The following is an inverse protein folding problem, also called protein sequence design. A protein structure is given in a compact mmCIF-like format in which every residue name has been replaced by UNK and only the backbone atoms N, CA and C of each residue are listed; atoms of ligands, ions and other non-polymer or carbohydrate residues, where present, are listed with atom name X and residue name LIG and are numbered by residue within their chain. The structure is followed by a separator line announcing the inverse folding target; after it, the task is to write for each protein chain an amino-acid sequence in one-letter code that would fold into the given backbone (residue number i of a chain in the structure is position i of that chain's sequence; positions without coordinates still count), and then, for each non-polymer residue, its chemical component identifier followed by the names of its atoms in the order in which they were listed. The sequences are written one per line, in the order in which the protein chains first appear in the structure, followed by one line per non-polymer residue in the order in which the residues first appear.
data_IF_926756147585
#
_entry.id   IF_926756147585
#
_cell.length_a   1.000
_cell.length_b   1.000
_cell.length_c   1.000
_cell.angle_alpha   90.00
_cell.angle_beta   90.00
_cell.angle_gamma   90.00
#
_symmetry.space_group_name_H-M   'P 1'
#
loop_
_entity.id
_entity.type
_entity.pdbx_description
1 polymer ?
#
# COMPACT_ATOMS: atom_id res chain seq x y z
N UNK A 1 -0.01 -0.80 5.53
CA UNK A 1 -0.88 -1.15 4.29
C UNK A 1 -0.46 -2.59 3.81
N UNK A 2 -1.65 -3.37 3.58
CA UNK A 2 -1.40 -4.78 3.31
C UNK A 2 -1.67 -4.63 1.42
N UNK A 3 -0.29 -5.32 0.92
CA UNK A 3 -0.47 -5.46 -0.49
C UNK A 3 -0.57 -6.91 -0.93
N UNK A 4 -1.20 -6.72 -1.12
CA UNK A 4 -2.15 -8.25 -2.30
C UNK A 4 -1.37 -8.53 -3.28
N UNK A 5 -0.84 -9.43 -3.19
CA UNK A 5 0.41 -9.80 -4.68
C UNK A 5 -0.25 -11.54 -5.10
N UNK A 6 -0.59 -11.64 -5.89
CA UNK A 6 -1.65 -12.77 -6.80
C UNK A 6 0.20 -13.00 -7.38
N UNK A 7 0.59 -14.26 -6.83
CA UNK A 7 1.47 -15.08 -7.55
C UNK A 7 1.10 -15.85 -8.18
N UNK A 8 1.56 -16.66 -9.76
CA UNK A 8 1.17 -17.44 -10.87
C UNK A 8 2.40 -18.46 -10.59
N UNK A 9 1.96 -19.79 -10.55
CA UNK A 9 3.07 -20.67 -10.29
C UNK A 9 3.49 -21.50 -11.63
N UNK A 10 4.73 -21.58 -11.97
CA UNK A 10 5.30 -22.40 -13.29
C UNK A 10 6.13 -23.77 -12.15
N UNK A 11 6.04 -24.68 -12.86
CA UNK A 11 6.30 -26.00 -11.85
C UNK A 11 7.21 -26.60 -12.94
N UNK A 12 8.87 -26.71 -12.34
CA UNK A 12 9.66 -27.82 -13.04
C UNK A 12 10.63 -28.01 -11.80
N UNK A 13 10.65 -29.42 -11.62
CA UNK A 13 11.04 -30.32 -10.41
C UNK A 13 12.44 -30.48 -11.45
N UNK A 14 13.44 -30.57 -10.40
CA UNK A 14 14.35 -31.30 -11.03
C UNK A 14 15.42 -31.92 -9.44
N UNK A 15 15.75 -32.85 -9.09
CA UNK A 15 16.44 -33.41 -7.87
C UNK A 15 17.76 -33.06 -8.12
N UNK A 16 18.98 -32.88 -7.52
CA UNK A 16 20.11 -33.80 -7.36
C UNK A 16 20.76 -33.45 -5.79
N UNK A 17 22.04 -34.37 -5.53
CA UNK A 17 22.43 -34.45 -4.52
C UNK A 17 23.61 -34.00 -4.59
N UNK A 18 24.81 -33.93 -3.20
CA UNK A 18 25.95 -32.94 -2.84
C UNK A 18 25.95 -31.73 -2.62
N UNK A 19 26.93 -31.22 -1.56
CA UNK A 19 27.04 -29.70 -1.13
C UNK A 19 28.04 -29.21 -2.39
N UNK A 20 26.93 -28.48 -3.42
CA UNK A 20 27.82 -27.41 -4.13
C UNK A 20 27.20 -25.75 -3.76
N UNK A 21 27.79 -24.98 -3.31
CA UNK A 21 27.97 -23.64 -3.10
C UNK A 21 26.74 -22.97 -4.28
N UNK A 22 25.69 -22.98 -3.85
CA UNK A 22 24.71 -22.58 -4.94
C UNK A 22 24.78 -21.35 -5.74
N UNK A 23 25.45 -20.93 -6.17
CA UNK A 23 25.15 -19.18 -7.25
C UNK A 23 23.47 -19.40 -7.13
N UNK A 24 22.67 -18.45 -6.29
CA UNK A 24 21.64 -18.14 -6.54
C UNK A 24 21.87 -17.42 -7.51
N UNK A 25 21.13 -17.53 -8.76
CA UNK A 25 20.37 -16.70 -9.98
C UNK A 25 19.11 -16.41 -9.73
N UNK A 26 19.31 -14.46 -9.41
CA UNK A 26 18.22 -14.09 -8.70
C UNK A 26 16.98 -13.54 -9.37
N UNK A 27 16.36 -14.56 -9.29
CA UNK A 27 14.97 -14.02 -9.29
C UNK A 27 14.73 -13.02 -8.06
N UNK A 28 14.91 -13.79 -6.65
CA UNK A 28 14.38 -12.62 -5.60
C UNK A 28 15.53 -11.43 -4.59
N UNK A 29 16.66 -11.86 -4.77
CA UNK A 29 17.60 -10.98 -3.59
C UNK A 29 18.72 -10.32 -4.76
N UNK A 30 19.20 -9.32 -5.43
CA UNK A 30 20.10 -9.04 -6.49
C UNK A 30 21.00 -7.98 -4.87
N UNK A 31 22.30 -8.30 -4.83
CA UNK A 31 23.14 -7.58 -3.66
C UNK A 31 22.81 -8.39 -2.56
N UNK A 32 22.85 -9.37 -2.18
CA UNK A 32 23.03 -10.49 -0.71
C UNK A 32 24.48 -9.75 -0.11
N UNK A 33 24.27 -8.79 0.94
CA UNK A 33 25.89 -8.80 1.69
C UNK A 33 26.13 -10.23 2.61
N UNK A 34 27.27 -10.20 3.00
CA UNK A 34 26.96 -11.76 4.05
C UNK A 34 25.64 -11.66 4.91
N UNK A 35 24.75 -11.83 4.56
CA UNK A 35 23.09 -12.52 5.71
C UNK A 35 23.70 -13.35 6.05
N UNK A 36 23.45 -13.62 7.63
CA UNK A 36 23.23 -14.60 8.34
C UNK A 36 21.55 -15.27 7.85
N UNK A 37 21.44 -15.51 6.93
CA UNK A 37 20.02 -16.04 6.57
C UNK A 37 20.53 -17.22 6.93
N UNK A 38 19.77 -18.00 7.12
CA UNK A 38 19.90 -20.04 6.73
C UNK A 38 18.72 -19.79 5.69
N UNK A 39 19.30 -21.20 5.10
CA UNK A 39 18.86 -22.00 3.52
C UNK A 39 17.26 -22.00 3.72
N UNK A 40 16.96 -21.78 4.77
CA UNK A 40 15.34 -22.09 4.67
C UNK A 40 14.49 -20.92 4.94
N UNK A 41 14.79 -19.34 5.61
CA UNK A 41 14.78 -18.03 4.97
C UNK A 41 15.34 -17.83 3.94
N UNK A 42 16.50 -17.74 3.22
CA UNK A 42 16.54 -17.62 1.91
C UNK A 42 15.61 -18.23 1.07
N UNK A 43 14.99 -19.59 1.48
CA UNK A 43 14.47 -20.60 0.15
C UNK A 43 12.83 -19.34 0.48
N UNK A 44 12.52 -19.20 1.42
CA UNK A 44 11.22 -18.86 2.01
C UNK A 44 10.78 -17.14 1.19
N UNK A 45 11.91 -16.56 1.50
CA UNK A 45 12.52 -14.88 0.85
C UNK A 45 12.32 -15.49 -0.79
N UNK A 46 12.73 -16.12 -1.14
CA UNK A 46 13.34 -16.34 -2.72
C UNK A 46 12.59 -17.05 -3.69
N UNK A 47 11.65 -17.91 -3.07
CA UNK A 47 10.41 -18.84 -4.27
C UNK A 47 9.12 -18.97 -3.68
N UNK A 48 9.21 -19.15 -2.10
CA UNK A 48 7.68 -19.39 -1.31
C UNK A 48 7.14 -18.02 -1.51
N UNK A 49 7.64 -17.15 -1.32
CA UNK A 49 7.44 -15.94 -0.43
C UNK A 49 6.42 -16.52 1.43
N UNK A 50 5.57 -15.56 1.93
CA UNK A 50 4.18 -15.77 2.25
C UNK A 50 3.13 -16.37 1.53
N UNK A 51 2.97 -18.09 1.03
CA UNK A 51 2.61 -18.28 0.64
C UNK A 51 0.66 -18.23 1.03
N UNK A 52 1.00 -17.95 2.32
CA UNK A 52 -0.34 -18.32 2.93
C UNK A 52 -1.16 -16.89 3.26
N UNK A 53 -1.83 -15.78 2.14
CA UNK A 53 -2.93 -15.20 2.29
C UNK A 53 -4.41 -15.72 2.35
N UNK A 54 -4.60 -16.58 3.28
CA UNK A 54 -6.34 -16.91 3.54
C UNK A 54 -7.14 -15.67 4.23
N UNK A 55 -8.56 -16.02 3.69
CA UNK A 55 -9.51 -14.93 4.20
C UNK A 55 -9.70 -15.45 5.88
N UNK A 56 -8.49 -15.81 6.68
CA UNK A 56 -9.14 -15.77 8.04
C UNK A 56 -7.48 -16.20 8.86
N UNK A 57 -7.01 -14.82 8.81
CA UNK A 57 -5.22 -14.77 9.42
C UNK A 57 -5.90 -14.34 10.79
N UNK A 58 -6.72 -14.18 11.15
CA UNK A 58 -7.57 -14.06 12.63
C UNK A 58 -7.95 -14.77 13.63
N UNK A 59 -7.72 -16.13 12.77
CA UNK A 59 -7.95 -17.34 13.75
C UNK A 59 -6.44 -18.32 14.50
N UNK A 60 -5.47 -17.23 13.83
CA UNK A 60 -4.16 -17.57 14.92
C UNK A 60 -4.54 -16.56 16.61
N UNK A 61 -5.00 -15.57 16.46
CA UNK A 61 -5.51 -14.81 17.58
C UNK A 61 -6.79 -15.57 18.38
N UNK A 62 -6.75 -14.99 19.59
CA UNK A 62 -7.78 -15.29 20.63
C UNK A 62 -8.93 -15.25 20.32
N UNK A 63 -10.22 -16.04 20.75
CA UNK A 63 -11.41 -15.61 20.29
C UNK A 63 -11.70 -14.32 20.58
N UNK A 64 -11.53 -13.86 21.64
CA UNK A 64 -11.51 -12.43 22.18
C UNK A 64 -10.80 -11.18 21.11
N UNK A 65 -10.19 -11.64 20.82
CA UNK A 65 -9.28 -10.57 19.44
C UNK A 65 -10.10 -10.75 18.62
N UNK A 66 -10.31 -11.80 18.00
CA UNK A 66 -11.01 -12.04 16.52
C UNK A 66 -12.10 -11.24 16.85
N UNK A 67 -13.38 -11.32 17.74
CA UNK A 67 -14.41 -10.47 17.52
C UNK A 67 -14.40 -9.66 18.24
N UNK A 68 -13.18 -9.25 18.75
CA UNK A 68 -13.18 -7.22 18.39
C UNK A 68 -12.49 -6.70 17.01
N UNK A 69 -12.05 -7.87 16.12
CA UNK A 69 -12.06 -7.27 14.91
C UNK A 69 -13.44 -7.72 13.59
N UNK A 70 -13.92 -8.15 14.11
CA UNK A 70 -15.53 -8.67 13.31
C UNK A 70 -16.24 -7.37 14.04
N UNK A 71 -16.36 -7.12 15.09
CA UNK A 71 -16.81 -5.88 15.37
C UNK A 71 -15.95 -4.34 15.11
N UNK A 72 -14.68 -4.39 14.70
CA UNK A 72 -14.48 -3.08 14.15
C UNK A 72 -14.22 -3.20 12.69
N UNK A 73 -14.67 -4.57 11.78
CA UNK A 73 -14.95 -4.30 10.43
C UNK A 73 -16.21 -4.40 10.32
N UNK A 74 -17.17 -4.46 11.06
CA UNK A 74 -18.61 -4.46 10.61
C UNK A 74 -18.62 -2.88 11.37
N UNK A 75 -18.67 -2.42 11.74
CA UNK A 75 -18.47 -0.72 12.35
C UNK A 75 -18.17 -0.24 11.15
N UNK A 76 -17.01 -0.55 10.67
CA UNK A 76 -16.45 -0.25 9.61
C UNK A 76 -17.74 -0.12 7.86
N UNK A 77 -17.18 -0.58 7.85
CA UNK A 77 -18.31 -1.28 6.70
C UNK A 77 -19.89 -0.68 6.53
N UNK A 78 -20.54 -1.08 8.27
CA UNK A 78 -21.80 -0.25 8.48
C UNK A 78 -21.64 1.14 8.26
N UNK A 79 -20.75 2.31 8.14
CA UNK A 79 -20.25 3.25 8.14
C UNK A 79 -20.08 3.49 7.17
N UNK A 80 -19.65 3.07 5.93
CA UNK A 80 -19.48 3.30 4.50
C UNK A 80 -20.87 3.83 3.80
N UNK A 81 -21.13 2.03 4.27
CA UNK A 81 -22.75 1.70 3.25
C UNK A 81 -24.15 2.78 3.79
N UNK A 82 -23.90 3.18 5.30
CA UNK A 82 -24.98 4.00 5.49
C UNK A 82 -24.86 5.38 5.32
N UNK A 83 -23.36 5.82 5.37
CA UNK A 83 -23.13 7.41 5.08
C UNK A 83 -23.31 7.81 3.47
N UNK A 84 -23.23 6.36 2.59
CA UNK A 84 -23.26 6.26 0.82
C UNK A 84 -25.12 6.67 0.73
N UNK A 85 -25.65 5.30 1.58
CA UNK A 85 -27.68 5.25 1.19
C UNK A 85 -28.30 6.82 1.98
N UNK A 86 -27.55 7.32 3.08
CA UNK A 86 -28.19 8.66 3.18
C UNK A 86 -27.65 10.13 2.49
N UNK A 87 -26.85 9.64 1.65
CA UNK A 87 -26.33 11.11 0.86
C UNK A 87 -27.06 10.84 -0.59
N UNK A 88 -26.98 9.55 -0.63
CA UNK A 88 -27.93 9.62 -2.17
C UNK A 88 -28.66 8.92 -2.52
N UNK A 89 -29.04 7.99 -1.37
CA UNK A 89 -30.73 7.35 -1.73
C UNK A 89 -31.79 8.04 -0.73
N UNK A 90 -31.16 9.10 0.43
CA UNK A 90 -31.76 9.15 1.28
C UNK A 90 -33.03 8.30 2.35
N UNK A 91 -32.06 7.03 2.50
CA UNK A 91 -32.81 6.35 3.50
C UNK A 91 -32.53 6.19 5.01
N UNK A 92 -33.03 6.51 5.71
CA UNK A 92 -33.07 6.61 6.97
C UNK A 92 -32.57 5.58 7.76
N UNK A 93 -31.51 5.98 8.85
CA UNK A 93 -30.74 4.93 9.84
C UNK A 93 -32.16 3.87 10.11
N UNK A 94 -33.04 4.21 10.54
CA UNK A 94 -33.97 3.60 11.56
C UNK A 94 -34.39 2.28 10.38
N UNK A 95 -34.52 2.54 9.03
CA UNK A 95 -34.80 1.88 8.00
C UNK A 95 -34.88 0.23 8.40
N UNK A 96 -35.83 -0.85 8.28
CA UNK A 96 -35.36 -2.13 8.16
C UNK A 96 -34.35 -3.11 7.82
N UNK A 97 -34.28 -2.62 6.61
CA UNK A 97 -33.52 -2.83 5.44
C UNK A 97 -32.14 -2.92 6.35
N UNK A 98 -31.83 -1.48 6.43
CA UNK A 98 -30.22 -1.32 7.09
C UNK A 98 -29.77 -2.04 8.03
N UNK A 99 -31.26 -2.38 8.98
CA UNK A 99 -31.24 -3.44 10.26
C UNK A 99 -30.63 -5.17 9.59
N UNK A 100 -31.77 -5.33 8.59
CA UNK A 100 -31.58 -6.54 8.18
C UNK A 100 -29.76 -7.08 7.60
N UNK A 101 -29.34 -5.96 7.09
CA UNK A 101 -28.40 -5.76 6.54
C UNK A 101 -27.12 -6.18 7.42
N UNK A 102 -27.43 -5.26 8.26
CA UNK A 102 -26.43 -4.93 9.29
C UNK A 102 -25.92 -6.14 10.16
N UNK A 103 -26.96 -7.32 10.81
CA UNK A 103 -27.22 -8.73 11.04
C UNK A 103 -26.91 -9.38 10.55
N UNK A 104 -26.89 -9.45 8.78
CA UNK A 104 -26.64 -10.46 7.99
C UNK A 104 -25.17 -10.14 7.50
N UNK A 105 -24.73 -8.89 7.68
CA UNK A 105 -23.41 -8.75 7.80
C UNK A 105 -22.34 -9.86 8.57
N UNK A 106 -23.09 -9.00 9.84
CA UNK A 106 -22.68 -9.32 11.00
C UNK A 106 -22.43 -11.31 11.20
N UNK A 107 -23.54 -11.76 11.11
CA UNK A 107 -23.46 -13.38 10.63
C UNK A 107 -22.19 -13.65 9.79
N UNK A 108 -22.35 -12.99 8.78
CA UNK A 108 -21.35 -13.19 7.11
C UNK A 108 -19.91 -13.14 7.62
N UNK A 109 -19.65 -12.20 8.95
CA UNK A 109 -18.33 -11.50 9.21
C UNK A 109 -17.78 -12.99 10.15
N UNK A 110 -18.59 -13.39 11.48
CA UNK A 110 -18.55 -14.62 12.32
C UNK A 110 -18.31 -15.71 11.30
N UNK A 111 -18.90 -16.18 10.71
CA UNK A 111 -18.67 -16.90 9.93
C UNK A 111 -17.54 -17.18 9.11
N UNK A 112 -16.92 -15.91 8.36
CA UNK A 112 -15.17 -15.70 8.05
C UNK A 112 -14.41 -16.14 8.73
N UNK A 113 -14.64 -15.36 9.57
CA UNK A 113 -13.58 -15.14 11.05
C UNK A 113 -13.36 -16.71 12.33
N UNK A 114 -14.69 -16.84 12.55
CA UNK A 114 -14.82 -17.94 13.37
C UNK A 114 -14.25 -19.36 13.26
N UNK A 115 -14.30 -19.20 11.58
CA UNK A 115 -14.26 -20.65 10.91
C UNK A 115 -12.65 -21.39 11.39
N UNK A 116 -12.52 -22.48 12.35
CA UNK A 116 -11.40 -23.01 12.52
C UNK A 116 -10.91 -23.38 11.53
N UNK A 117 -9.48 -23.56 11.80
CA UNK A 117 -8.75 -23.78 10.69
C UNK A 117 -8.50 -25.25 10.97
N UNK A 118 -8.34 -26.15 9.79
CA UNK A 118 -7.53 -27.50 10.23
C UNK A 118 -6.08 -27.52 10.60
N UNK A 119 -5.76 -28.51 11.30
CA UNK A 119 -4.44 -28.15 12.12
C UNK A 119 -3.41 -27.78 11.82
N UNK A 120 -3.34 -28.49 10.01
CA UNK A 120 -2.16 -28.90 8.89
C UNK A 120 -1.89 -27.52 8.68
N UNK A 121 -3.03 -26.19 8.95
CA UNK A 121 -3.00 -24.85 8.29
C UNK A 121 -2.52 -24.21 9.78
N UNK A 122 -3.08 -24.37 10.79
CA UNK A 122 -2.37 -23.67 11.94
C UNK A 122 -1.41 -24.18 12.31
N UNK A 123 -0.35 -25.14 11.94
CA UNK A 123 0.80 -25.26 11.98
C UNK A 123 1.58 -24.82 10.98
N UNK A 124 1.53 -24.79 9.66
CA UNK A 124 1.90 -23.80 8.62
C UNK A 124 1.97 -22.87 8.97
N UNK A 125 1.28 -22.25 9.69
CA UNK A 125 1.00 -20.13 9.55
C UNK A 125 1.95 -20.34 10.85
N UNK A 126 1.66 -21.11 12.17
CA UNK A 126 2.48 -20.72 13.02
C UNK A 126 4.09 -21.04 12.78
N UNK A 127 4.70 -22.24 11.70
CA UNK A 127 5.85 -21.94 11.45
C UNK A 127 6.34 -20.80 10.63
N UNK A 128 5.30 -20.39 9.17
CA UNK A 128 5.27 -19.31 8.77
C UNK A 128 5.90 -17.82 9.26
N UNK A 129 4.95 -17.76 10.46
CA UNK A 129 5.23 -16.75 11.30
C UNK A 129 6.48 -16.81 12.19
N UNK A 130 6.65 -17.33 12.86
CA UNK A 130 8.27 -17.65 13.13
C UNK A 130 9.01 -17.65 12.30
N UNK A 131 9.56 -18.02 11.36
CA UNK A 131 10.44 -18.21 10.12
C UNK A 131 10.08 -16.25 9.70
N UNK A 132 8.90 -15.49 9.73
CA UNK A 132 8.69 -14.16 9.58
C UNK A 132 9.95 -13.55 10.81
N UNK A 133 9.18 -13.86 11.71
CA UNK A 133 10.12 -13.06 12.69
C UNK A 133 11.34 -13.36 12.68
N UNK A 134 11.66 -14.26 12.82
CA UNK A 134 12.98 -14.37 12.95
C UNK A 134 13.98 -13.81 11.99
N UNK A 135 12.86 -13.81 10.67
CA UNK A 135 13.99 -12.89 9.42
C UNK A 135 13.64 -11.57 10.12
N UNK A 136 12.69 -10.81 10.40
CA UNK A 136 12.72 -9.68 10.94
C UNK A 136 14.16 -9.26 11.79
N UNK A 137 13.96 -10.32 12.67
CA UNK A 137 14.95 -10.35 13.51
C UNK A 137 16.28 -10.11 13.46
N UNK A 138 16.44 -10.86 12.26
CA UNK A 138 18.20 -10.91 11.74
C UNK A 138 18.27 -9.67 10.96
N UNK A 139 17.21 -9.37 10.24
CA UNK A 139 17.17 -7.93 8.98
C UNK A 139 17.91 -6.71 10.41
N UNK A 140 16.83 -6.57 11.61
CA UNK A 140 17.51 -5.73 12.77
C UNK A 140 18.31 -5.63 12.94
N UNK A 141 19.35 -6.91 13.38
CA UNK A 141 20.09 -7.01 14.07
C UNK A 141 21.44 -6.77 13.17
N UNK A 142 21.24 -6.73 11.95
CA UNK A 142 22.24 -6.67 10.97
C UNK A 142 22.31 -5.41 10.19
N UNK A 143 21.56 -4.39 10.93
CA UNK A 143 21.43 -3.06 10.35
C UNK A 143 20.82 -3.56 8.42
N UNK A 144 20.24 -4.44 7.77
CA UNK A 144 19.65 -4.34 6.71
C UNK A 144 18.18 -3.84 6.17
N UNK A 145 18.40 -3.35 5.08
CA UNK A 145 17.28 -2.36 4.68
C UNK A 145 16.56 -3.93 3.54
N UNK A 146 15.71 -4.14 3.56
CA UNK A 146 14.66 -4.92 2.39
C UNK A 146 13.87 -4.06 2.07
N UNK A 147 13.65 -3.80 0.49
CA UNK A 147 12.67 -2.88 -0.33
C UNK A 147 12.31 -3.69 -1.36
N UNK A 148 11.01 -3.32 -1.72
CA UNK A 148 10.69 -4.00 -3.31
C UNK A 148 11.65 -3.19 -4.16
N UNK A 149 12.10 -3.89 -5.58
CA UNK A 149 12.59 -2.97 -6.60
C UNK A 149 11.74 -2.84 -7.75
N UNK A 150 12.56 -1.62 -8.15
CA UNK A 150 12.14 -1.06 -9.30
C UNK A 150 12.12 -1.43 -10.26
N UNK A 151 10.48 -1.78 -11.00
CA UNK A 151 10.12 -2.13 -12.55
C UNK A 151 10.18 -3.62 -12.16
N UNK A 152 10.82 -4.15 -11.23
CA UNK A 152 10.70 -6.05 -10.91
C UNK A 152 9.62 -6.74 -10.29
N UNK A 153 9.37 -6.07 -9.32
CA UNK A 153 8.16 -6.57 -8.44
C UNK A 153 9.04 -7.92 -7.62
N UNK A 154 10.66 -7.68 -7.18
CA UNK A 154 11.29 -8.25 -6.49
C UNK A 154 11.76 -7.74 -5.09
N UNK A 155 11.91 -8.75 -4.09
CA UNK A 155 13.25 -7.79 -3.40
C UNK A 155 14.59 -7.23 -3.68
N UNK A 156 15.20 -6.70 -2.98
CA UNK A 156 16.63 -5.76 -3.11
C UNK A 156 16.73 -6.00 -0.96
N UNK A 157 17.84 -6.57 -0.72
CA UNK A 157 18.00 -6.66 0.72
C UNK A 157 19.71 -5.74 0.70
N UNK A 158 19.87 -4.93 1.07
CA UNK A 158 21.18 -4.06 1.66
C UNK A 158 21.58 -3.51 2.71
N UNK A 159 22.56 -2.76 2.93
CA UNK A 159 23.24 -2.34 4.32
C UNK A 159 22.73 -1.22 4.32
N UNK A 160 22.25 -0.29 5.74
CA UNK A 160 22.08 0.83 5.85
C UNK A 160 23.42 1.58 4.84
N UNK A 161 24.17 1.36 5.29
CA UNK A 161 25.44 2.13 5.00
C UNK A 161 25.32 2.09 3.70
N UNK A 162 25.15 1.15 2.69
CA UNK A 162 25.38 1.43 1.35
C UNK A 162 23.88 2.07 0.98
N UNK A 163 22.75 1.90 1.52
CA UNK A 163 21.91 3.06 1.44
C UNK A 163 21.87 4.63 1.05
N UNK A 164 23.07 4.93 2.57
CA UNK A 164 23.05 5.92 2.82
C UNK A 164 24.19 6.51 1.60
N UNK A 165 24.77 5.89 1.46
CA UNK A 165 25.81 6.42 0.52
C UNK A 165 25.20 6.50 -0.99
N UNK A 166 24.35 5.97 -1.39
CA UNK A 166 24.00 6.18 -2.30
C UNK A 166 23.30 7.48 -2.71
N UNK A 167 22.18 7.30 -1.34
CA UNK A 167 21.15 8.27 -1.27
C UNK A 167 22.26 9.81 -1.26
N UNK A 168 23.27 9.90 -0.22
CA UNK A 168 24.00 10.70 -0.85
C UNK A 168 24.69 11.54 -1.88
N UNK A 169 25.21 10.08 -2.56
CA UNK A 169 25.80 10.37 -3.98
C UNK A 169 24.61 10.66 -5.09
N UNK A 170 23.34 10.70 -4.86
CA UNK A 170 22.50 11.16 -5.23
C UNK A 170 22.30 12.34 -5.16
N UNK A 171 22.12 12.53 -4.19
CA UNK A 171 22.07 14.22 -3.65
C UNK A 171 23.46 14.79 -3.73
N UNK A 172 24.45 14.80 -4.01
CA UNK A 172 25.51 15.39 -4.54
C UNK A 172 25.63 15.69 -6.08
N UNK A 173 25.68 14.81 -6.93
CA UNK A 173 25.25 14.65 -8.25
C UNK A 173 23.92 15.14 -8.70
N UNK A 174 23.01 15.43 -8.35
CA UNK A 174 21.32 16.39 -8.58
C UNK A 174 21.25 17.72 -8.31
N UNK A 175 22.06 18.07 -6.75
CA UNK A 175 21.63 18.91 -6.32
C UNK A 175 20.34 19.09 -5.99
N UNK A 176 19.21 18.52 -5.98
CA UNK A 176 17.54 17.51 -6.26
C UNK A 176 17.60 18.20 -4.92
N UNK A 177 17.71 17.72 -3.50
CA UNK A 177 17.22 17.91 -2.28
C UNK A 177 18.74 18.24 -1.46
N UNK A 178 17.66 19.63 -0.44
CA UNK A 178 18.81 19.83 0.71
C UNK A 178 18.16 18.81 1.62
N UNK A 179 18.94 19.34 2.81
CA UNK A 179 18.57 18.36 4.18
C UNK A 179 18.07 19.63 5.01
N UNK A 180 17.17 19.31 5.83
CA UNK A 180 16.30 20.52 6.82
C UNK A 180 16.93 20.55 8.33
N UNK A 181 17.11 21.84 8.60
CA UNK A 181 17.87 21.81 10.13
C UNK A 181 16.73 21.58 10.62
N UNK A 182 15.60 21.33 10.63
CA UNK A 182 13.97 21.66 11.66
C UNK A 182 13.08 20.67 10.71
N UNK A 183 12.01 20.00 11.72
CA UNK A 183 10.89 19.11 11.08
C UNK A 183 9.84 20.65 10.78
N UNK A 184 9.53 20.47 9.43
CA UNK A 184 8.45 21.80 9.49
C UNK A 184 7.33 21.76 9.22
N UNK A 185 6.97 20.58 10.14
CA UNK A 185 5.58 19.89 9.65
C UNK A 185 4.57 20.67 10.51
N UNK A 186 4.65 20.89 11.77
CA UNK A 186 3.86 21.94 12.51
C UNK A 186 3.55 23.54 11.92
N UNK A 187 4.82 23.79 11.32
CA UNK A 187 5.02 25.10 10.91
C UNK A 187 3.99 24.91 9.74
N UNK A 188 4.33 24.50 8.77
CA UNK A 188 3.47 23.90 7.46
C UNK A 188 1.82 24.15 7.89
N UNK A 189 1.86 22.70 8.78
CA UNK A 189 0.64 23.09 8.96
C UNK A 189 -0.24 24.04 9.81
N UNK A 190 0.20 24.60 10.64
CA UNK A 190 -0.08 26.36 11.27
C UNK A 190 -0.51 27.17 9.81
N UNK A 191 0.31 27.26 9.19
CA UNK A 191 -0.07 28.35 7.75
C UNK A 191 -0.81 27.61 7.30
N UNK A 192 -1.06 26.47 6.95
CA UNK A 192 -2.69 25.59 6.14
C UNK A 192 -3.67 26.58 6.96
N UNK A 193 -3.73 26.11 8.33
CA UNK A 193 -4.90 26.15 8.76
C UNK A 193 -5.42 28.17 8.90
N UNK A 194 -4.30 28.71 9.36
CA UNK A 194 -4.44 30.48 9.01
C UNK A 194 -5.24 30.80 7.79
N UNK A 195 -4.39 30.10 6.54
CA UNK A 195 -4.47 30.43 5.42
C UNK A 195 -6.11 29.81 4.71
N UNK A 196 -6.61 29.03 5.59
CA UNK A 196 -8.00 28.29 5.49
C UNK A 196 -8.93 28.92 6.08
N UNK A 197 -8.57 29.33 7.71
CA UNK A 197 -9.57 30.46 8.32
C UNK A 197 -9.51 31.99 7.44
N UNK A 198 -8.78 32.34 7.01
CA UNK A 198 -8.48 33.51 6.50
C UNK A 198 -9.42 34.02 4.62
N UNK A 199 -9.53 32.15 4.39
CA UNK A 199 -10.15 32.40 2.95
C UNK A 199 -11.31 32.25 3.58
N UNK A 200 -12.24 31.39 5.07
CA UNK A 200 -13.39 31.55 5.48
C UNK A 200 -13.73 32.88 5.78
N UNK A 201 -13.21 33.82 6.43
CA UNK A 201 -13.17 34.64 7.16
C UNK A 201 -13.91 35.80 5.86
N UNK A 202 -12.90 35.73 5.07
CA UNK A 202 -13.29 36.48 3.54
C UNK A 202 -14.50 35.95 2.70
N UNK A 203 -14.85 35.13 3.29
CA UNK A 203 -16.40 34.33 2.40
C UNK A 203 -15.84 33.73 0.93
N UNK A 204 -14.05 33.50 0.53
CA UNK A 204 -14.26 33.26 -0.53
C UNK A 204 -14.62 31.41 -0.75
N UNK A 205 -14.52 30.45 0.53
CA UNK A 205 -15.01 29.41 0.32
C UNK A 205 -16.04 29.30 1.72
N UNK A 206 -17.11 27.74 1.16
CA UNK A 206 -17.71 27.68 2.14
C UNK A 206 -17.30 26.98 3.58
N UNK A 207 -18.42 26.51 4.34
CA UNK A 207 -17.84 25.35 5.81
C UNK A 207 -17.60 24.06 5.35
N UNK A 208 -18.25 23.55 4.62
CA UNK A 208 -18.14 22.28 3.47
C UNK A 208 -17.21 22.33 3.31
N UNK A 209 -16.17 23.36 2.10
CA UNK A 209 -15.08 23.36 1.88
C UNK A 209 -13.71 23.75 2.38
N UNK A 210 -14.47 24.52 3.62
CA UNK A 210 -12.89 24.63 4.97
C UNK A 210 -12.80 22.91 5.28
N UNK A 211 -14.26 22.24 5.97
CA UNK A 211 -13.13 20.72 6.36
C UNK A 211 -13.38 20.17 5.55
N UNK A 212 -13.35 19.60 4.24
CA UNK A 212 -12.63 18.94 3.44
C UNK A 212 -11.61 19.61 3.42
N UNK A 213 -11.15 20.55 3.16
CA UNK A 213 -9.93 20.79 2.90
C UNK A 213 -8.81 20.93 4.52
N UNK A 214 -9.84 20.79 5.47
CA UNK A 214 -8.68 20.99 7.26
C UNK A 214 -7.75 19.89 7.03
N UNK A 215 -6.60 19.81 7.46
CA UNK A 215 -5.73 19.00 7.77
C UNK A 215 -6.16 18.07 9.02
N UNK A 216 -5.83 17.43 9.14
CA UNK A 216 -6.18 16.69 10.61
C UNK A 216 -5.38 16.21 11.60
N UNK A 217 -4.70 16.52 12.68
CA UNK A 217 -3.86 16.33 13.42
C UNK A 217 -3.00 14.87 13.94
N UNK A 218 -4.11 13.97 13.53
CA UNK A 218 -4.09 12.51 14.55
C UNK A 218 -3.59 11.93 12.97
N UNK A 219 -3.60 12.38 11.65
CA UNK A 219 -3.18 11.25 10.46
C UNK A 219 -2.04 12.17 10.02
N UNK A 220 -1.87 13.59 9.83
CA UNK A 220 -0.61 14.56 9.29
C UNK A 220 0.65 14.02 9.15
N UNK A 221 1.55 14.07 8.06
CA UNK A 221 2.84 13.76 8.25
C UNK A 221 3.24 14.52 7.16
N UNK A 222 4.47 14.79 7.46
CA UNK A 222 5.88 15.83 6.66
C UNK A 222 5.75 14.59 5.14
N UNK A 223 6.27 14.96 4.67
CA UNK A 223 6.66 14.13 2.80
C UNK A 223 7.92 13.85 3.31
N UNK A 224 8.36 12.77 3.24
CA UNK A 224 9.41 12.19 3.41
C UNK A 224 9.96 11.57 2.17
N UNK A 225 11.65 11.92 1.51
CA UNK A 225 12.20 11.00 0.86
C UNK A 225 12.60 9.72 1.07
N UNK A 226 11.94 8.68 -0.08
CA UNK A 226 12.72 7.07 -0.09
C UNK A 226 13.29 6.88 -0.81
N UNK A 227 13.96 5.72 -1.01
CA UNK A 227 14.56 5.21 -2.27
C UNK A 227 14.65 3.61 -2.34
N UNK A 228 14.01 3.83 -3.81
CA UNK A 228 13.68 2.51 -4.51
C UNK A 228 14.87 1.55 -5.17
N UNK A 229 15.67 0.71 -4.82
CA UNK A 229 16.66 -0.02 -5.64
C UNK A 229 16.20 -0.54 -7.21
N UNK A 230 17.22 0.29 -8.43
CA UNK A 230 17.37 -0.14 -9.80
C UNK A 230 18.15 -1.56 -10.04
N UNK A 231 17.52 -2.60 -9.61
CA UNK A 231 18.76 -4.04 -9.54
C UNK A 231 18.87 -4.19 -11.71
N UNK A 232 17.85 -3.62 -12.15
CA UNK A 232 18.22 -3.39 -13.58
C UNK A 232 19.34 -3.15 -14.19
N UNK A 233 19.91 -2.30 -13.09
CA UNK A 233 20.96 -1.06 -13.61
C UNK A 233 22.37 -1.36 -13.02
N UNK A 234 23.59 -1.34 -13.48
CA UNK A 234 25.21 -1.32 -13.39
C UNK A 234 25.38 -0.64 -11.60
N UNK A 235 25.49 -1.99 -10.49
CA UNK A 235 25.61 -1.21 -9.40
C UNK A 235 24.55 -0.89 -8.28
N UNK A 236 23.49 -0.89 -9.11
CA UNK A 236 22.08 -0.81 -8.44
C UNK A 236 21.71 0.31 -7.84
N UNK A 237 21.89 1.11 -8.66
CA UNK A 237 21.59 2.89 -8.45
C UNK A 237 20.44 2.85 -7.71
N UNK A 238 19.89 3.63 -6.81
CA UNK A 238 18.41 4.27 -6.16
C UNK A 238 17.90 5.19 -6.99
N UNK A 239 16.14 5.10 -7.09
CA UNK A 239 15.33 5.87 -7.58
C UNK A 239 14.97 6.55 -6.40
N UNK A 240 15.02 8.06 -6.37
CA UNK A 240 14.45 8.86 -5.24
C UNK A 240 12.97 9.10 -5.68
N UNK A 241 12.08 8.89 -4.62
CA UNK A 241 10.53 8.82 -4.03
C UNK A 241 10.11 9.73 -3.54
N UNK A 242 9.69 10.91 -3.01
CA UNK A 242 8.64 11.43 -2.36
C UNK A 242 7.79 10.87 -2.08
N UNK A 243 7.10 10.74 -0.96
CA UNK A 243 6.01 10.56 -0.18
C UNK A 243 5.35 11.90 0.20
N UNK A 244 4.51 12.39 -0.60
CA UNK A 244 3.52 13.43 0.12
C UNK A 244 2.03 13.14 0.79
N UNK A 245 1.93 11.92 1.25
CA UNK A 245 0.75 11.40 1.65
C UNK A 245 0.56 12.19 3.07
N UNK A 246 -0.52 12.66 3.11
CA UNK A 246 -1.23 13.06 3.84
C UNK A 246 -0.22 14.11 4.84
N UNK A 247 0.20 15.16 3.69
CA UNK A 247 0.66 16.06 4.02
C UNK A 247 -0.19 17.05 4.21
N UNK A 248 -0.37 18.20 5.30
CA UNK A 248 -1.12 19.64 5.54
C UNK A 248 -1.81 19.79 4.36
N UNK A 249 -1.01 20.07 3.29
CA UNK A 249 -1.77 20.72 1.73
C UNK A 249 -2.42 19.40 1.35
N UNK A 250 -2.76 18.36 1.08
CA UNK A 250 -3.46 17.11 0.28
C UNK A 250 -4.54 17.52 -0.04
N UNK A 251 -5.41 18.03 1.92
CA UNK A 251 -7.00 18.60 1.51
C UNK A 251 -6.89 19.74 0.55
N UNK A 252 -6.24 20.91 0.43
CA UNK A 252 -6.17 21.67 -0.66
C UNK A 252 -6.21 21.09 -1.76
N UNK A 253 -4.86 19.80 -2.64
CA UNK A 253 -4.91 19.81 -3.70
C UNK A 253 -5.70 19.15 -3.94
N UNK A 254 -6.22 17.66 -3.19
CA UNK A 254 -7.33 17.27 -3.70
C UNK A 254 -8.66 18.26 -4.02
N UNK A 255 -8.84 19.44 -3.06
CA UNK A 255 -10.21 19.80 -3.72
C UNK A 255 -9.48 21.33 -5.06
N UNK A 256 -8.18 21.54 -5.15
CA UNK A 256 -8.02 21.90 -6.68
C UNK A 256 -7.89 21.27 -7.93
N UNK A 257 -7.81 19.97 -7.81
CA UNK A 257 -7.74 18.65 -8.59
C UNK A 257 -9.30 18.53 -9.47
N UNK A 258 -10.44 18.43 -8.22
CA UNK A 258 -11.67 18.52 -8.14
C UNK A 258 -12.68 19.94 -8.84
N UNK A 259 -11.83 21.02 -8.68
CA UNK A 259 -11.67 22.04 -9.39
C UNK A 259 -11.55 22.33 -10.47
N UNK A 260 -10.28 22.03 -10.93
CA UNK A 260 -10.09 22.21 -12.38
C UNK A 260 -10.53 20.83 -13.13
N UNK A 261 -10.61 19.74 -12.33
CA UNK A 261 -11.32 18.89 -13.95
C UNK A 261 -12.04 19.04 -14.40
N UNK A 262 -13.15 19.57 -14.12
CA UNK A 262 -13.81 20.15 -15.70
C UNK A 262 -13.22 20.84 -16.66
N UNK A 263 -12.22 21.25 -16.64
CA UNK A 263 -11.12 21.66 -17.46
C UNK A 263 -10.58 21.34 -18.11
N UNK A 264 -10.02 20.03 -17.51
CA UNK A 264 -9.50 18.67 -17.95
C UNK A 264 -10.34 17.70 -18.92
N UNK A 265 -11.42 17.78 -18.18
CA UNK A 265 -12.97 16.78 -19.29
C UNK A 265 -12.70 17.34 -20.37
N UNK A 266 -13.44 19.02 -20.27
CA UNK A 266 -13.22 19.69 -21.53
C UNK A 266 -12.76 19.41 -22.75
N UNK A 267 -11.14 19.25 -22.38
CA UNK A 267 -10.44 19.53 -23.30
C UNK A 267 -9.39 18.23 -23.72
N UNK A 268 -9.13 17.58 -22.85
CA UNK A 268 -8.30 16.37 -22.70
C UNK A 268 -9.00 15.09 -22.51
N UNK A 269 -10.34 14.84 -22.48
CA UNK A 269 -11.17 13.86 -22.04
C UNK A 269 -11.13 12.91 -23.32
N UNK A 270 -11.23 13.59 -24.18
CA UNK A 270 -11.30 12.78 -25.92
C UNK A 270 -9.95 11.57 -26.07
N UNK A 271 -8.70 12.02 -25.27
CA UNK A 271 -7.79 11.72 -26.02
C UNK A 271 -7.08 10.97 -24.75
N UNK A 272 -7.12 11.06 -23.71
CA UNK A 272 -7.23 10.73 -22.18
C UNK A 272 -7.83 9.78 -21.97
N UNK A 273 -7.00 8.14 -21.87
CA UNK A 273 -7.43 6.92 -20.91
C UNK A 273 -7.24 7.24 -19.32
N UNK A 274 -8.26 6.95 -18.99
CA UNK A 274 -8.48 7.32 -17.04
C UNK A 274 -8.03 6.64 -16.55
N UNK A 275 -8.38 5.31 -16.41
CA UNK A 275 -8.04 3.64 -16.18
C UNK A 275 -8.33 2.92 -16.96
N UNK A 276 -7.77 1.12 -16.54
CA UNK A 276 -8.43 0.04 -17.29
C UNK A 276 -9.53 -0.47 -17.76
N UNK A 277 -10.48 0.57 -16.86
CA UNK A 277 -11.69 -0.45 -17.57
C UNK A 277 -12.58 0.98 -18.41
N UNK A 278 -12.05 2.28 -18.53
CA UNK A 278 -12.18 3.29 -19.47
C UNK A 278 -11.37 3.19 -20.72
N UNK A 279 -10.48 2.08 -20.94
CA UNK A 279 -9.55 1.79 -21.84
C UNK A 279 -10.12 0.66 -22.38
N UNK A 280 -10.56 -0.42 -21.62
CA UNK A 280 -11.63 -1.45 -22.24
C UNK A 280 -13.26 -0.81 -22.73
N UNK A 281 -13.88 0.09 -22.03
CA UNK A 281 -15.00 0.63 -22.87
C UNK A 281 -14.91 1.16 -24.45
N UNK A 282 -13.40 1.95 -24.67
CA UNK A 282 -13.16 2.82 -25.17
C UNK A 282 -13.00 1.41 -26.44
N UNK A 283 -12.01 0.86 -26.41
CA UNK A 283 -11.68 -0.22 -27.38
C UNK A 283 -13.08 -1.16 -27.48
N UNK A 284 -13.87 -1.33 -27.19
CA UNK A 284 -15.31 -2.13 -26.80
C UNK A 284 -16.01 -0.87 -28.07
N UNK A 285 -15.97 0.18 -27.84
CA UNK A 285 -16.31 1.14 -28.94
C UNK A 285 -15.90 1.34 -30.36
N UNK A 286 -14.49 1.27 -30.11
CA UNK A 286 -13.78 1.16 -31.42
C UNK A 286 -13.75 -0.66 -32.20
N UNK A 287 -14.30 -1.49 -31.44
CA UNK A 287 -14.63 -2.35 -32.17
C UNK A 287 -15.85 -2.79 -32.54
N UNK A 288 -16.82 -2.26 -32.16
CA UNK A 288 -18.22 -1.88 -32.37
C UNK A 288 -18.41 -0.83 -33.81
N UNK A 289 -17.36 0.14 -33.52
CA UNK A 289 -17.36 1.26 -34.85
C UNK A 289 -16.77 0.41 -36.15
N UNK A 290 -16.25 -0.92 -35.88
CA UNK A 290 -15.09 -1.44 -37.00
C UNK A 290 -13.77 -0.62 -37.41
N UNK A 291 -13.18 0.14 -36.07
CA UNK A 291 -11.87 0.76 -36.08
C UNK A 291 -11.02 -0.28 -35.97
N UNK A 292 -11.36 -1.55 -35.27
CA UNK A 292 -10.32 -2.76 -34.71
C UNK A 292 -10.72 -3.40 -35.09
N UNK A 293 -10.35 -4.88 -36.05
CA UNK A 293 -10.58 -5.52 -36.45
C UNK A 293 -10.02 -6.58 -35.25
N UNK A 294 -10.77 -7.83 -34.94
CA UNK A 294 -10.50 -8.99 -33.96
C UNK A 294 -9.29 -9.02 -34.32
#
# INVERSE_FOLDING_TARGET
ACVRVKLVRQHRRHLLSKQQIVDVYPQIIVNVPKISLNRIQLDYLSKSGPNYIRSNQSSLHSYKHQEKHVQEEHKNIMNVITRYLIREHHIPLTATIIRKFSQQLETSLHQQYMIPLSYLNIYRTRKEFKLMKSIQHRLKKGNYILRETDKSGIFHIGTSVDYEKKAEAYRQKTGAYIELDSNPLWSVFDKVILLLNDLRSKKYILSWQLDKMMPKRETVQLAYLYFIPKPHKAGTPLRPIVSSMSMPTTGISKFLDKLIRPIFDKHARSTTIIDGVDLIHRLEAYTTNGYLKP
#
